data_IF_961742105289
#
_entry.id   IF_961742105289
#
_cell.length_a   1.000
_cell.length_b   1.000
_cell.length_c   1.000
_cell.angle_alpha   90.00
_cell.angle_beta   90.00
_cell.angle_gamma   90.00
#
_symmetry.space_group_name_H-M   'P 1'
#
loop_
_entity.id
_entity.type
_entity.pdbx_description
1 polymer ?
#
# COMPACT_ATOMS: atom_id res chain seq x y z
N UNK A 1 -13.05 -2.92 -13.72
CA UNK A 1 -11.92 -3.06 -13.58
C UNK A 1 -10.61 -2.84 -12.58
N UNK A 2 -10.62 -3.62 -11.48
CA UNK A 2 -9.92 -2.87 -10.00
C UNK A 2 -8.52 -2.27 -10.71
N UNK A 3 -7.93 -1.96 -11.46
CA UNK A 3 -6.63 -1.34 -11.55
C UNK A 3 -6.38 -0.92 -12.85
N UNK A 4 -5.79 -0.18 -13.94
CA UNK A 4 -5.66 0.12 -15.19
C UNK A 4 -4.44 -0.60 -15.18
N UNK A 5 -3.68 -1.19 -14.30
CA UNK A 5 -2.52 -2.05 -15.09
C UNK A 5 -3.22 -3.55 -14.91
N UNK A 6 -2.73 -4.55 -15.95
CA UNK A 6 -2.80 -5.73 -16.11
C UNK A 6 -1.63 -6.50 -15.48
N UNK A 7 -1.66 -7.24 -14.47
CA UNK A 7 -1.41 -7.97 -13.32
C UNK A 7 -1.07 -9.47 -13.16
N UNK A 8 -0.32 -10.43 -12.79
CA UNK A 8 -0.93 -11.27 -12.26
C UNK A 8 -0.97 -11.48 -10.73
N UNK A 9 -0.29 -10.49 -9.99
CA UNK A 9 -0.76 -10.41 -8.60
C UNK A 9 -0.60 -8.97 -8.51
N UNK A 10 -1.74 -8.60 -7.43
CA UNK A 10 -2.01 -6.86 -7.00
C UNK A 10 -1.52 -7.23 -5.29
N UNK A 11 -0.90 -5.75 -4.88
CA UNK A 11 -0.62 -6.35 -3.63
C UNK A 11 -1.26 -4.46 -3.25
N UNK A 12 -2.47 -4.83 -2.80
CA UNK A 12 -2.64 -3.76 -1.55
C UNK A 12 -2.48 -3.39 -0.17
N UNK A 13 -1.57 -2.50 0.12
CA UNK A 13 -1.25 -2.66 0.99
C UNK A 13 -1.72 -1.24 2.18
N UNK A 14 -2.30 -1.17 3.49
CA UNK A 14 -3.01 -0.43 3.85
C UNK A 14 -1.88 0.71 5.32
N UNK A 15 -1.73 1.42 5.15
CA UNK A 15 -0.86 2.28 5.99
C UNK A 15 -0.80 2.00 7.18
N UNK A 16 -0.64 1.52 8.59
CA UNK A 16 -0.78 1.67 9.74
C UNK A 16 0.38 2.05 10.66
N UNK A 17 -0.16 3.48 11.75
CA UNK A 17 -0.03 3.82 12.37
C UNK A 17 0.25 3.52 13.70
N UNK A 18 1.17 3.19 14.19
CA UNK A 18 0.93 3.05 15.90
C UNK A 18 0.78 3.72 16.82
N UNK A 19 -0.10 3.61 17.53
CA UNK A 19 0.84 4.72 18.90
C UNK A 19 0.85 4.73 19.84
N UNK A 20 1.79 5.24 20.77
CA UNK A 20 2.47 7.01 20.50
C UNK A 20 2.98 7.32 18.74
N UNK A 21 2.21 8.12 18.21
CA UNK A 21 3.26 8.16 17.13
C UNK A 21 3.41 10.12 16.91
N UNK A 22 4.44 10.49 16.03
CA UNK A 22 4.23 11.75 15.38
C UNK A 22 2.97 12.34 14.55
N UNK A 23 1.99 11.50 13.95
CA UNK A 23 1.05 11.50 13.20
C UNK A 23 0.04 11.46 14.17
N UNK A 24 0.25 11.36 15.46
CA UNK A 24 -1.25 11.51 16.39
C UNK A 24 -1.29 13.19 16.73
N UNK A 25 0.29 13.89 17.01
CA UNK A 25 -0.53 14.66 17.11
C UNK A 25 -0.39 15.92 15.56
N UNK A 26 -0.12 15.06 14.67
CA UNK A 26 -0.75 15.80 13.34
C UNK A 26 -1.92 16.05 12.98
N UNK A 27 -2.85 14.56 13.88
CA UNK A 27 -4.28 14.40 13.55
C UNK A 27 -4.95 15.57 14.15
N UNK A 28 -3.94 15.55 15.85
CA UNK A 28 -5.09 16.62 16.91
C UNK A 28 -4.79 17.84 16.11
N UNK A 29 -3.78 18.47 15.46
CA UNK A 29 -3.97 19.96 14.91
C UNK A 29 -4.96 19.82 13.58
N UNK A 30 -5.26 18.94 12.84
CA UNK A 30 -6.37 19.40 11.96
C UNK A 30 -7.49 18.67 12.77
N UNK A 31 -7.57 18.82 13.88
CA UNK A 31 -8.98 18.83 14.48
C UNK A 31 -10.01 17.88 13.83
N UNK A 32 -8.97 16.51 14.09
CA UNK A 32 -9.80 15.10 13.52
C UNK A 32 -10.17 14.96 14.56
N UNK A 33 -11.71 14.56 14.50
CA UNK A 33 -12.90 13.96 15.44
C UNK A 33 -12.88 12.60 15.55
N UNK A 34 -11.56 12.09 16.78
CA UNK A 34 -11.45 10.53 16.86
C UNK A 34 -12.62 10.06 17.68
N UNK A 35 -13.80 10.55 18.12
CA UNK A 35 -14.80 10.16 19.25
C UNK A 35 -15.48 9.31 18.73
N UNK A 36 -16.07 9.33 17.48
CA UNK A 36 -17.14 8.45 16.81
C UNK A 36 -16.11 6.94 15.64
N UNK A 37 -17.00 6.26 16.42
CA UNK A 37 -16.66 4.89 15.59
C UNK A 37 -17.34 4.99 13.92
N UNK A 38 -16.68 4.38 13.48
CA UNK A 38 -17.56 4.03 12.14
C UNK A 38 -18.03 3.06 11.53
N UNK A 39 -19.07 2.91 11.25
CA UNK A 39 -19.38 0.97 10.75
C UNK A 39 -19.41 1.38 9.16
N UNK A 40 -18.87 0.76 8.06
CA UNK A 40 -19.64 0.33 7.25
C UNK A 40 -20.85 -1.53 7.44
N UNK A 41 -21.79 -0.82 6.69
CA UNK A 41 -22.54 -2.05 6.89
C UNK A 41 -22.78 -2.76 5.94
N UNK A 42 -22.28 -2.39 4.55
CA UNK A 42 -21.83 -3.59 3.72
C UNK A 42 -22.44 -2.51 2.19
N UNK A 43 -22.24 -3.30 1.28
CA UNK A 43 -22.05 -2.92 -0.40
C UNK A 43 -22.63 -2.04 -0.45
N UNK A 44 -23.99 -2.29 -0.31
CA UNK A 44 -25.19 -1.31 -0.33
C UNK A 44 -25.17 0.08 -0.09
N UNK A 45 -24.27 0.28 1.19
CA UNK A 45 -24.26 1.51 1.87
C UNK A 45 -23.89 2.89 0.88
N UNK A 46 -25.10 4.01 1.04
CA UNK A 46 -24.77 5.32 0.28
C UNK A 46 -23.27 5.75 0.98
N UNK A 47 -22.03 6.07 -0.05
CA UNK A 47 -21.60 6.70 0.40
C UNK A 47 -21.37 8.20 0.79
N UNK A 48 -20.41 8.32 1.78
CA UNK A 48 -20.92 9.80 2.25
C UNK A 48 -20.70 10.58 1.40
N UNK A 49 -21.76 11.99 1.47
CA UNK A 49 -21.63 13.30 1.13
C UNK A 49 -20.36 13.61 1.03
N UNK A 50 -20.24 14.18 1.77
CA UNK A 50 -18.67 14.56 1.54
C UNK A 50 -17.96 13.77 2.21
N UNK A 51 -17.49 12.97 1.04
CA UNK A 51 -16.42 11.33 0.92
C UNK A 51 -15.07 12.03 1.73
N UNK A 52 -14.58 13.21 0.74
CA UNK A 52 -13.21 13.60 1.29
C UNK A 52 -12.73 14.06 2.69
N UNK A 53 -13.85 14.41 3.38
CA UNK A 53 -13.75 14.78 5.27
C UNK A 53 -13.72 12.97 5.89
N UNK A 54 -14.47 12.32 5.25
CA UNK A 54 -14.45 10.96 5.77
C UNK A 54 -13.02 10.76 5.52
N UNK A 55 -12.64 10.11 4.54
CA UNK A 55 -11.33 10.13 3.95
C UNK A 55 -9.96 10.99 4.97
N UNK A 56 -10.53 11.58 5.87
CA UNK A 56 -9.63 12.24 6.88
C UNK A 56 -9.47 11.51 8.18
N UNK A 57 -10.64 10.89 8.34
CA UNK A 57 -10.86 10.53 9.66
C UNK A 57 -10.56 9.37 9.77
N UNK A 58 -9.73 8.70 10.58
CA UNK A 58 -8.89 7.47 11.08
C UNK A 58 -9.50 6.54 11.15
N UNK A 59 -11.00 6.65 11.80
CA UNK A 59 -12.01 5.12 11.93
C UNK A 59 -12.59 4.72 11.07
N UNK A 60 -13.12 6.08 10.14
CA UNK A 60 -13.49 5.57 8.65
C UNK A 60 -12.39 4.91 7.88
N UNK A 61 -11.21 5.52 8.12
CA UNK A 61 -10.07 4.42 6.96
C UNK A 61 -10.36 3.07 7.50
N UNK A 62 -9.83 3.39 8.54
CA UNK A 62 -9.34 1.84 9.29
C UNK A 62 -11.01 0.40 8.61
N UNK A 63 -12.21 1.23 9.50
CA UNK A 63 -13.68 0.62 9.05
C UNK A 63 -13.58 0.60 7.07
N UNK A 64 -12.92 1.54 6.13
CA UNK A 64 -13.16 1.26 4.90
C UNK A 64 -12.26 -0.42 4.52
N UNK A 65 -10.65 -0.11 4.96
CA UNK A 65 -9.77 -1.08 5.02
C UNK A 65 -10.50 -2.43 5.04
N UNK A 66 -11.15 -2.93 6.35
CA UNK A 66 -11.66 -3.86 6.97
C UNK A 66 -12.85 -4.56 6.01
N UNK A 67 -13.81 -3.38 5.85
CA UNK A 67 -15.05 -3.71 4.98
C UNK A 67 -14.80 -4.22 3.01
N UNK A 68 -12.96 -3.39 2.68
CA UNK A 68 -12.77 -3.85 1.37
C UNK A 68 -12.60 -5.20 1.75
N UNK A 69 -11.59 -5.71 2.65
CA UNK A 69 -11.21 -7.10 2.76
C UNK A 69 -12.20 -8.32 2.85
N UNK A 70 -13.17 -7.62 3.74
CA UNK A 70 -14.51 -8.39 3.78
C UNK A 70 -14.66 -8.59 2.56
N UNK A 71 -15.69 -7.85 1.98
CA UNK A 71 -16.00 -7.82 0.80
C UNK A 71 -15.41 -8.25 -0.59
N UNK A 72 -14.02 -7.79 -0.52
CA UNK A 72 -13.27 -8.91 -1.18
C UNK A 72 -13.13 -10.17 -1.44
N UNK A 73 -13.21 -10.76 0.40
CA UNK A 73 -13.36 -12.13 0.48
C UNK A 73 -14.82 -12.88 0.10
N UNK A 74 -15.74 -12.46 -0.75
CA UNK A 74 -17.19 -12.93 -1.14
C UNK A 74 -17.35 -13.15 -2.30
N UNK A 75 -17.84 -14.38 -3.24
CA UNK A 75 -18.21 -14.88 -4.17
C UNK A 75 -18.53 -13.57 -5.02
N UNK A 76 -19.04 -12.82 -4.70
CA UNK A 76 -19.37 -11.99 -6.00
C UNK A 76 -18.22 -11.03 -6.56
N UNK A 77 -17.09 -11.44 -5.92
CA UNK A 77 -15.93 -10.39 -6.29
C UNK A 77 -15.34 -11.55 -7.41
N UNK A 78 -15.67 -12.63 -7.26
CA UNK A 78 -14.80 -14.07 -8.51
C UNK A 78 -14.80 -12.92 -10.07
N UNK A 79 -15.72 -12.64 -10.84
CA UNK A 79 -15.61 -11.89 -11.98
C UNK A 79 -14.66 -10.65 -12.04
N UNK A 80 -14.60 -9.99 -11.04
CA UNK A 80 -13.48 -8.84 -10.85
C UNK A 80 -12.01 -9.36 -10.74
N UNK A 81 -11.90 -10.27 -9.61
CA UNK A 81 -10.59 -10.94 -9.13
C UNK A 81 -9.87 -12.30 -10.36
N UNK A 82 -11.04 -12.88 -11.03
CA UNK A 82 -10.78 -13.96 -12.14
C UNK A 82 -9.03 -14.48 -11.65
N UNK A 83 -8.10 -14.66 -12.31
CA UNK A 83 -7.40 -15.20 -12.59
C UNK A 83 -6.36 -15.31 -11.63
N UNK A 84 -6.35 -13.78 -11.04
CA UNK A 84 -5.67 -13.25 -10.36
C UNK A 84 -5.12 -13.41 -9.06
N UNK A 85 -4.30 -13.00 -8.21
CA UNK A 85 -3.86 -13.13 -6.97
C UNK A 85 -4.08 -11.36 -6.08
N UNK A 86 -4.69 -11.60 -5.55
CA UNK A 86 -5.22 -10.36 -4.74
C UNK A 86 -4.44 -10.60 -3.62
N UNK A 87 -3.35 -9.78 -3.11
CA UNK A 87 -3.20 -9.45 -1.41
C UNK A 87 -3.39 -8.11 -1.13
N UNK A 88 -3.99 -8.40 0.24
CA UNK A 88 -4.88 -7.35 0.67
C UNK A 88 -4.01 -7.08 2.21
N UNK A 89 -3.13 -6.18 2.80
CA UNK A 89 -2.56 -6.02 4.02
C UNK A 89 -3.29 -5.14 5.08
N UNK A 90 -4.04 -5.81 5.83
CA UNK A 90 -4.32 -4.27 6.76
C UNK A 90 -4.89 -4.93 8.05
N UNK A 91 -3.80 -5.22 9.26
CA UNK A 91 -3.73 -5.60 10.10
C UNK A 91 -3.38 -7.08 9.94
N UNK A 92 -3.60 -7.80 9.23
CA UNK A 92 -3.03 -9.35 8.88
C UNK A 92 -3.30 -8.73 7.20
N UNK A 93 -2.59 -10.41 6.71
CA UNK A 93 -2.63 -10.11 5.44
C UNK A 93 -3.29 -11.33 4.70
N UNK A 94 -4.01 -10.81 3.95
CA UNK A 94 -4.54 -11.95 3.28
C UNK A 94 -4.40 -12.04 1.65
N UNK A 95 -4.53 -13.35 0.90
CA UNK A 95 -4.29 -13.46 -0.05
C UNK A 95 -5.61 -14.12 -0.52
N UNK A 96 -6.22 -13.18 -1.77
CA UNK A 96 -7.57 -14.13 -2.64
C UNK A 96 -7.02 -14.22 -3.62
N UNK A 97 -7.77 -15.56 -4.24
CA UNK A 97 -7.46 -16.18 -5.78
C UNK A 97 -9.14 -16.78 -5.81
N UNK A 98 -9.34 -17.01 -6.83
CA UNK A 98 -10.54 -17.37 -7.42
C UNK A 98 -10.15 -19.23 -7.45
N UNK A 99 -10.77 -19.99 -7.15
CA UNK A 99 -10.78 -21.80 -6.95
C UNK A 99 -11.99 -22.32 -7.17
N UNK A 100 -12.38 -23.10 -8.26
CA UNK A 100 -13.49 -23.43 -8.78
C UNK A 100 -14.83 -22.97 -8.47
N UNK A 101 -14.41 -21.33 -8.87
CA UNK A 101 -15.49 -20.29 -8.78
C UNK A 101 -16.12 -19.97 -7.65
N UNK A 102 -14.97 -19.84 -6.53
CA UNK A 102 -15.46 -19.33 -5.28
C UNK A 102 -13.96 -18.48 -5.31
N UNK A 103 -14.31 -17.71 -4.07
CA UNK A 103 -13.04 -16.87 -3.44
C UNK A 103 -12.63 -17.52 -2.30
N UNK A 104 -11.18 -17.97 -2.27
CA UNK A 104 -10.67 -18.53 -1.39
C UNK A 104 -9.44 -17.46 -0.71
N UNK A 105 -9.14 -17.53 0.59
CA UNK A 105 -8.55 -16.34 1.35
C UNK A 105 -7.84 -17.55 2.14
N UNK A 106 -6.58 -17.06 1.95
CA UNK A 106 -5.94 -17.53 2.88
C UNK A 106 -4.64 -16.23 3.79
N UNK A 107 -4.80 -16.26 4.93
CA UNK A 107 -4.37 -15.67 6.41
C UNK A 107 -2.85 -16.00 6.39
N UNK A 108 -1.97 -14.74 6.44
CA UNK A 108 -0.71 -14.91 7.08
C UNK A 108 -0.41 -13.47 7.84
N UNK A 109 -0.77 -13.94 9.29
CA UNK A 109 -0.46 -13.29 10.74
C UNK A 109 1.17 -12.65 10.56
N UNK A 110 2.47 -12.99 9.84
CA UNK A 110 3.04 -12.35 10.40
C UNK A 110 4.00 -11.50 8.76
N UNK A 111 2.92 -11.48 8.14
CA UNK A 111 3.56 -10.52 7.20
C UNK A 111 3.22 -8.83 7.57
N UNK A 112 4.85 -8.01 6.89
CA UNK A 112 5.08 -6.54 7.68
C UNK A 112 4.25 -6.08 6.80
N UNK A 113 3.69 -5.05 7.03
CA UNK A 113 2.61 -3.99 6.77
C UNK A 113 3.44 -3.18 5.56
N UNK A 114 4.49 -3.30 4.73
CA UNK A 114 5.85 -2.40 4.15
C UNK A 114 5.64 -3.00 2.20
N UNK A 115 5.16 -2.15 1.57
CA UNK A 115 5.22 -2.33 0.16
C UNK A 115 6.55 -3.04 -0.05
N UNK A 116 7.82 -2.29 0.33
CA UNK A 116 9.33 -3.16 0.39
C UNK A 116 9.20 -4.18 1.00
N UNK A 117 8.55 -4.52 1.42
CA UNK A 117 8.81 -6.00 2.08
C UNK A 117 8.07 -7.16 1.59
N UNK A 118 6.74 -6.95 0.96
CA UNK A 118 5.87 -7.40 -0.05
C UNK A 118 7.13 -7.39 -1.69
N UNK A 119 7.66 -6.74 -1.99
CA UNK A 119 8.50 -6.55 -3.30
C UNK A 119 9.59 -7.84 -2.91
N UNK A 120 10.53 -7.37 -1.84
CA UNK A 120 11.46 -8.13 -1.54
C UNK A 120 11.48 -9.41 -1.46
N UNK A 121 10.10 -10.12 -1.07
CA UNK A 121 9.87 -11.25 -0.68
C UNK A 121 9.27 -12.17 -1.29
N UNK A 122 9.02 -11.80 -2.61
CA UNK A 122 8.66 -12.40 -3.70
C UNK A 122 9.77 -13.02 -4.27
N UNK A 123 9.94 -14.15 -3.88
CA UNK A 123 10.30 -15.44 -4.57
C UNK A 123 10.50 -15.18 -6.21
N UNK A 124 10.44 -14.87 -6.93
CA UNK A 124 10.23 -14.43 -8.53
C UNK A 124 10.92 -13.20 -9.38
N UNK A 125 11.46 -13.53 -10.42
CA UNK A 125 11.92 -12.61 -11.44
C UNK A 125 10.82 -12.08 -11.73
N UNK A 126 10.41 -10.31 -11.69
CA UNK A 126 9.26 -10.10 -11.68
C UNK A 126 9.49 -8.59 -12.79
N UNK A 127 8.47 -7.89 -13.02
CA UNK A 127 8.44 -6.06 -12.71
C UNK A 127 7.62 -5.76 -12.36
N UNK A 128 8.18 -5.28 -10.96
CA UNK A 128 6.61 -4.21 -10.28
C UNK A 128 6.38 -3.06 -10.51
N UNK A 129 5.36 -2.72 -10.10
CA UNK A 129 5.12 -1.69 -10.45
C UNK A 129 4.34 -1.09 -9.00
N UNK A 130 4.71 0.02 -8.86
CA UNK A 130 4.55 0.78 -7.18
C UNK A 130 3.79 1.94 -7.30
N UNK A 131 2.74 2.17 -6.77
CA UNK A 131 1.64 2.79 -6.98
C UNK A 131 1.59 3.29 -5.91
N UNK A 132 2.17 4.85 -5.59
CA UNK A 132 2.17 5.58 -4.39
C UNK A 132 2.36 7.00 -4.20
N UNK A 133 1.89 7.58 -3.60
CA UNK A 133 1.93 8.97 -3.68
C UNK A 133 3.16 9.43 -2.62
N UNK A 134 3.46 8.68 -1.99
CA UNK A 134 4.32 8.98 -0.93
C UNK A 134 6.03 8.99 -1.45
N UNK A 135 6.38 10.29 -1.42
CA UNK A 135 7.85 9.61 -2.05
C UNK A 135 8.94 8.90 -1.53
N UNK A 136 8.58 8.74 0.44
CA UNK A 136 9.37 8.34 0.85
C UNK A 136 9.85 6.82 0.51
N UNK A 137 9.09 5.80 -0.20
CA UNK A 137 8.69 4.84 -0.78
C UNK A 137 10.09 4.86 -1.37
N UNK A 138 10.37 5.95 -2.95
CA UNK A 138 11.26 5.50 -3.55
C UNK A 138 12.79 5.29 -2.54
N UNK A 139 12.86 6.08 -1.88
CA UNK A 139 14.10 6.30 -1.14
C UNK A 139 14.53 5.07 -0.34
N UNK A 140 13.19 4.52 0.20
CA UNK A 140 13.42 3.17 1.23
C UNK A 140 13.54 1.80 0.40
N UNK A 141 12.57 1.73 -1.21
CA UNK A 141 12.72 1.13 -2.28
C UNK A 141 14.35 1.21 -2.94
N UNK A 142 14.88 2.05 -3.00
CA UNK A 142 16.29 2.30 -3.76
C UNK A 142 17.37 1.89 -2.41
N UNK A 143 17.47 2.00 -1.16
CA UNK A 143 17.79 1.26 -0.02
C UNK A 143 17.80 -0.23 -0.16
N UNK A 144 16.95 -0.50 -0.43
CA UNK A 144 16.23 -2.20 -0.21
C UNK A 144 16.59 -2.64 -2.08
N UNK A 145 16.99 -2.33 -2.71
CA UNK A 145 16.90 -3.09 -4.48
C UNK A 145 18.00 -4.16 -4.54
N UNK A 146 18.95 -4.05 -3.11
CA UNK A 146 20.04 -5.02 -3.16
C UNK A 146 19.27 -6.43 -2.93
N UNK A 147 17.78 -6.91 -2.35
CA UNK A 147 17.41 -7.87 -1.88
C UNK A 147 16.04 -8.32 -3.35
N UNK A 148 16.02 -7.48 -4.21
CA UNK A 148 15.51 -8.01 -5.55
C UNK A 148 16.76 -8.93 -6.62
N UNK A 149 15.78 -10.20 -6.61
CA UNK A 149 16.35 -11.30 -7.63
C UNK A 149 15.57 -10.11 -9.17
N UNK A 150 17.03 -10.15 -9.48
CA UNK A 150 17.51 -9.82 -11.05
C UNK A 150 15.93 -8.74 -11.73
N UNK A 151 15.08 -8.35 -11.11
CA UNK A 151 13.71 -7.55 -10.97
C UNK A 151 13.58 -6.01 -11.69
N UNK A 152 12.70 -5.62 -12.21
CA UNK A 152 12.72 -4.51 -12.38
C UNK A 152 11.71 -3.64 -11.64
N UNK A 153 11.88 -2.48 -11.12
CA UNK A 153 11.08 -1.61 -10.36
C UNK A 153 10.99 -0.19 -10.93
N UNK A 154 9.43 -0.24 -11.04
CA UNK A 154 8.97 1.21 -11.42
C UNK A 154 8.12 1.67 -10.57
N UNK A 155 8.12 3.17 -10.53
CA UNK A 155 6.86 3.78 -9.69
C UNK A 155 5.64 4.51 -11.02
N UNK A 156 4.61 4.00 -10.52
CA UNK A 156 3.77 4.95 -11.54
C UNK A 156 3.93 6.33 -10.42
N UNK A 157 3.53 7.27 -10.95
CA UNK A 157 3.25 8.62 -10.07
C UNK A 157 2.52 9.63 -11.45
N UNK A 158 2.10 10.56 -9.91
CA UNK A 158 0.71 11.43 -10.99
C UNK A 158 -0.30 11.34 -11.04
N UNK A 159 -1.49 12.20 -11.51
CA UNK A 159 -2.77 11.78 -11.77
C UNK A 159 -3.40 12.18 -13.00
N UNK A 160 -3.96 11.52 -13.53
CA UNK A 160 -4.70 12.11 -14.60
C UNK A 160 -4.04 12.56 -15.65
N UNK A 161 -4.03 12.77 -16.85
CA UNK A 161 -3.14 13.14 -17.55
C UNK A 161 -1.70 13.22 -17.82
N UNK A 162 -1.02 13.35 -16.31
CA UNK A 162 0.19 13.87 -15.80
C UNK A 162 0.74 12.48 -15.17
N UNK A 163 -0.01 11.35 -15.17
CA UNK A 163 0.66 9.75 -14.81
C UNK A 163 1.93 9.22 -15.88
N UNK A 164 2.94 9.04 -14.98
CA UNK A 164 4.10 8.57 -15.79
C UNK A 164 4.78 7.63 -15.40
N UNK A 165 5.80 6.37 -15.53
CA UNK A 165 6.54 5.86 -14.98
C UNK A 165 8.14 6.24 -14.56
N UNK A 166 8.72 6.23 -13.82
CA UNK A 166 9.83 6.30 -13.50
C UNK A 166 10.68 5.18 -12.91
N UNK A 167 11.53 5.11 -13.46
CA UNK A 167 12.24 3.57 -13.60
C UNK A 167 13.33 3.42 -12.59
N UNK A 168 13.17 2.74 -11.56
CA UNK A 168 13.07 2.82 -10.06
C UNK A 168 14.95 2.14 -9.84
N UNK A 169 15.08 1.25 -10.73
CA UNK A 169 16.30 0.28 -11.11
C UNK A 169 16.95 1.25 -11.82
N UNK A 170 16.68 1.48 -12.71
CA UNK A 170 17.87 2.54 -13.87
C UNK A 170 18.59 3.69 -12.85
N UNK A 171 17.77 4.49 -11.99
CA UNK A 171 18.26 5.36 -10.64
C UNK A 171 19.18 4.48 -9.89
N UNK A 172 18.78 3.33 -9.34
CA UNK A 172 19.43 2.23 -8.55
C UNK A 172 21.23 2.10 -9.34
N UNK A 173 20.92 1.52 -10.10
CA UNK A 173 22.04 1.54 -11.43
C UNK A 173 23.09 2.73 -11.49
N UNK A 174 22.59 3.96 -11.43
CA UNK A 174 22.68 5.08 -11.66
C UNK A 174 23.83 5.45 -10.90
N UNK A 175 23.25 5.48 -9.49
CA UNK A 175 23.79 5.70 -7.96
C UNK A 175 24.29 4.87 -7.56
N UNK A 176 24.28 3.49 -7.79
CA UNK A 176 25.32 2.40 -6.99
C UNK A 176 24.95 1.86 -5.75
N UNK A 177 25.12 0.76 -5.41
CA UNK A 177 24.90 -0.18 -3.99
C UNK A 177 25.12 0.79 -2.87
N UNK A 178 26.18 1.33 -3.02
CA UNK A 178 26.58 2.03 -1.84
C UNK A 178 25.67 3.47 -0.89
N UNK A 179 25.75 4.57 -2.21
CA UNK A 179 24.84 5.63 -2.00
C UNK A 179 23.28 5.33 -1.80
N UNK A 180 22.72 4.39 -2.85
CA UNK A 180 21.26 3.73 -2.45
C UNK A 180 21.09 3.50 -0.97
N UNK A 181 22.07 2.35 -0.29
CA UNK A 181 21.71 1.85 1.13
C UNK A 181 22.00 3.16 2.27
N UNK A 182 22.39 4.22 1.65
CA UNK A 182 22.42 5.31 2.70
C UNK A 182 20.70 6.06 2.78
N UNK A 183 20.44 6.24 1.87
CA UNK A 183 19.26 6.84 1.57
C UNK A 183 18.27 7.14 2.75
N UNK A 184 17.86 5.46 3.01
CA UNK A 184 16.84 5.30 4.05
C UNK A 184 16.84 6.04 5.48
N UNK A 185 18.50 5.84 5.66
CA UNK A 185 19.26 6.81 6.71
C UNK A 185 19.57 8.27 6.93
N UNK A 186 19.88 8.74 5.60
CA UNK A 186 19.59 10.14 5.26
C UNK A 186 17.71 10.64 5.03
N UNK A 187 17.22 10.02 4.49
CA UNK A 187 15.61 10.50 4.87
C UNK A 187 15.47 10.48 6.11
N UNK A 188 16.00 9.35 6.73
CA UNK A 188 15.13 9.72 7.96
C UNK A 188 15.78 10.63 9.10
N UNK A 189 17.33 11.31 8.31
CA UNK A 189 18.02 12.46 9.45
C UNK A 189 17.32 13.74 8.54
N UNK A 190 17.40 13.80 7.79
CA UNK A 190 16.18 15.11 6.78
C UNK A 190 14.69 15.36 7.01
N UNK A 191 14.35 14.50 7.68
CA UNK A 191 12.70 14.57 8.20
C UNK A 191 12.13 13.62 7.15
N UNK A 192 11.37 12.50 7.84
CA UNK A 192 10.09 11.41 7.74
C UNK A 192 8.85 11.76 8.28
N UNK A 193 7.93 10.65 7.68
CA UNK A 193 7.00 10.60 8.87
C UNK A 193 6.86 10.21 10.57
N UNK A 194 7.99 9.96 10.54
CA UNK A 194 8.25 9.37 11.89
C UNK A 194 8.88 10.26 13.02
N UNK A 195 10.32 11.06 12.07
CA UNK A 195 10.92 12.17 12.69
C UNK A 195 10.75 13.08 12.03
N UNK A 196 11.30 14.33 12.62
CA UNK A 196 11.17 15.98 12.06
C UNK A 196 12.69 15.61 11.73
N UNK A 197 12.58 17.18 10.20
CA UNK A 197 14.26 17.33 10.06
C UNK A 197 15.07 17.57 11.16
N UNK A 198 16.52 17.31 10.86
CA UNK A 198 17.35 18.13 12.15
C UNK A 198 17.55 19.74 11.64
#
# INVERSE_FOLDING_TARGET
>A
MVTQLNAKRYDVIFDQYFSPSIKDYERFLRHESTYLEFIITGPDQVRPSDFAKELKNIRFKQALADFLILHWSTDEMVPFIGNKNIVVNFKRCHSLTVINNAIMSDIDENADTKIIHHICNIDAQANFVIRCSNTDIAAIMLGNMRHLKHSHVWMLIGVGNKVRYVDITTVYEHLGPSLSRCLPGFHAITGCDYNPAF
#
